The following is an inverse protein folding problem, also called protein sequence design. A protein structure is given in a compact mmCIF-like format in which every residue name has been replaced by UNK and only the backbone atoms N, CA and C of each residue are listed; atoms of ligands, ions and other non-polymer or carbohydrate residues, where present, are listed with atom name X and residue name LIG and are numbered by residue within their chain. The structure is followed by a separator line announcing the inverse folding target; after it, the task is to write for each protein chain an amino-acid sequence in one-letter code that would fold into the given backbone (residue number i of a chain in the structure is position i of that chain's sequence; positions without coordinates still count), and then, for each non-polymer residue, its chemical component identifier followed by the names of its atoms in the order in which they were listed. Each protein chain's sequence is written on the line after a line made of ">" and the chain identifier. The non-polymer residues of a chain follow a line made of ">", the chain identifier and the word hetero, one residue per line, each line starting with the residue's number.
data_IF_188229266274
#
_entry.id   IF_188229266274
#
_cell.length_a   1.000
_cell.length_b   1.000
_cell.length_c   1.000
_cell.angle_alpha   90.00
_cell.angle_beta   90.00
_cell.angle_gamma   90.00
#
_symmetry.space_group_name_H-M   'P 1'
#
loop_
_entity.id
_entity.type
_entity.pdbx_description
1 polymer ?
#
# COMPACT_ATOMS: atom_id res chain seq x y z
N UNK A 1 11.46 6.01 -14.05
CA UNK A 1 10.45 5.31 -15.01
C UNK A 1 9.60 4.23 -14.53
N UNK A 2 8.85 3.93 -15.32
CA UNK A 2 7.83 4.42 -16.28
C UNK A 2 6.78 3.86 -15.84
N UNK A 3 5.41 5.02 -15.60
CA UNK A 3 4.35 4.73 -16.00
C UNK A 3 3.98 3.76 -17.02
N UNK A 4 4.08 2.28 -17.01
CA UNK A 4 3.75 1.33 -18.07
C UNK A 4 2.44 0.26 -17.73
N UNK A 5 1.96 0.07 -18.25
CA UNK A 5 1.32 -1.06 -17.87
C UNK A 5 1.68 -2.02 -17.64
N UNK A 6 1.40 -3.09 -16.28
CA UNK A 6 1.37 -4.51 -16.37
C UNK A 6 1.41 -5.53 -17.73
N UNK A 7 2.11 -6.36 -17.76
CA UNK A 7 2.00 -6.98 -18.97
C UNK A 7 0.65 -8.05 -19.05
N UNK A 8 0.44 -7.95 -20.46
CA UNK A 8 -0.83 -8.35 -20.45
C UNK A 8 -1.16 -10.21 -20.61
N UNK A 9 0.36 -10.35 -20.44
CA UNK A 9 0.14 -12.08 -20.42
C UNK A 9 0.60 -12.85 -18.87
N UNK A 10 0.49 -11.51 -18.12
CA UNK A 10 0.81 -11.94 -16.68
C UNK A 10 2.26 -11.92 -15.99
N UNK A 11 2.88 -11.84 -15.06
CA UNK A 11 4.13 -11.52 -14.77
C UNK A 11 4.49 -12.73 -15.15
N UNK A 12 6.28 -12.56 -15.61
CA UNK A 12 7.14 -13.88 -15.68
C UNK A 12 7.63 -14.84 -14.79
N UNK A 13 7.59 -13.60 -13.76
CA UNK A 13 8.16 -14.63 -12.99
C UNK A 13 7.07 -13.56 -11.39
N UNK A 14 6.82 -14.46 -10.18
CA UNK A 14 6.22 -13.71 -9.14
C UNK A 14 7.27 -12.93 -8.27
N UNK A 15 6.94 -11.79 -7.84
CA UNK A 15 7.49 -11.15 -7.06
C UNK A 15 8.45 -11.80 -6.07
N UNK A 16 9.48 -11.05 -5.40
CA UNK A 16 10.19 -11.75 -3.92
C UNK A 16 9.34 -12.00 -3.01
N UNK A 17 8.97 -12.94 -1.62
CA UNK A 17 7.98 -13.33 -0.85
C UNK A 17 8.80 -12.88 0.66
N UNK A 18 7.85 -12.19 1.28
CA UNK A 18 8.69 -11.69 2.48
C UNK A 18 6.97 -12.33 3.45
N UNK A 19 7.85 -11.98 4.98
CA UNK A 19 6.71 -12.61 5.88
C UNK A 19 6.29 -11.22 6.61
N UNK A 20 5.43 -11.63 7.17
CA UNK A 20 5.05 -10.75 8.22
C UNK A 20 4.52 -11.65 9.07
N UNK A 21 5.03 -11.82 10.27
CA UNK A 21 5.21 -12.84 11.75
C UNK A 21 4.03 -12.95 12.20
N UNK A 22 3.47 -13.68 13.05
CA UNK A 22 2.60 -13.84 13.77
C UNK A 22 3.04 -13.06 15.20
N UNK A 23 2.25 -12.38 15.89
CA UNK A 23 2.62 -11.53 17.21
C UNK A 23 2.95 -10.24 16.56
N UNK A 24 3.58 -9.82 15.37
CA UNK A 24 4.05 -8.50 15.39
C UNK A 24 2.54 -7.56 15.46
N UNK A 25 3.16 -6.32 15.99
CA UNK A 25 2.18 -5.43 15.89
C UNK A 25 2.72 -4.30 15.12
N UNK A 26 1.36 -4.17 14.47
CA UNK A 26 1.40 -2.96 13.07
C UNK A 26 0.03 -2.07 13.34
N UNK A 27 0.12 -0.70 12.94
CA UNK A 27 -0.57 0.38 13.36
C UNK A 27 -1.02 0.73 11.93
N UNK A 28 -2.17 1.23 12.35
CA UNK A 28 -2.87 1.53 11.08
C UNK A 28 -3.51 3.04 11.34
N UNK A 29 -3.91 4.03 10.20
CA UNK A 29 -4.78 5.07 10.74
C UNK A 29 -6.21 4.26 10.20
N UNK A 30 -7.10 4.65 10.64
CA UNK A 30 -8.59 4.78 10.05
C UNK A 30 -9.62 5.48 10.21
N UNK A 31 -10.83 5.11 9.95
CA UNK A 31 -11.84 6.59 10.59
C UNK A 31 -12.54 5.83 11.51
N UNK A 32 -12.49 6.30 12.11
CA UNK A 32 -12.65 6.55 13.17
C UNK A 32 -14.22 5.64 14.12
N UNK A 33 -15.08 5.40 12.74
CA UNK A 33 -16.10 5.17 12.56
C UNK A 33 -16.45 3.53 12.29
N UNK A 34 -14.94 3.12 11.55
CA UNK A 34 -14.43 1.72 11.29
C UNK A 34 -14.14 0.93 12.05
N UNK A 35 -14.29 -0.15 12.16
CA UNK A 35 -13.74 -1.57 13.05
C UNK A 35 -12.00 -1.57 12.39
N UNK A 36 -10.77 -1.35 13.41
CA UNK A 36 -9.81 -1.18 13.52
C UNK A 36 -8.89 -2.37 12.28
N UNK A 37 -9.92 -4.02 12.50
CA UNK A 37 -9.38 -4.89 11.76
C UNK A 37 -10.08 -5.44 10.63
N UNK A 38 -11.12 -4.55 10.43
CA UNK A 38 -12.07 -4.52 9.26
C UNK A 38 -11.44 -4.00 7.72
N UNK A 39 -10.78 -5.16 6.98
CA UNK A 39 -10.94 -4.77 5.54
C UNK A 39 -11.74 -3.81 4.48
N UNK A 40 -11.54 -3.37 3.74
CA UNK A 40 -12.23 -2.60 3.35
C UNK A 40 -12.66 -2.91 1.62
N UNK A 41 -14.02 -3.71 1.53
CA UNK A 41 -14.27 -4.64 0.54
C UNK A 41 -15.04 -3.77 -0.86
N UNK A 42 -15.06 -2.84 -0.96
CA UNK A 42 -15.23 -1.88 -2.01
C UNK A 42 -14.42 -1.52 -3.03
N UNK A 43 -14.88 -1.87 -4.40
CA UNK A 43 -13.93 -1.54 -5.55
C UNK A 43 -13.61 -0.07 -5.60
N UNK A 44 -12.48 0.19 -6.17
CA UNK A 44 -11.86 1.55 -6.21
C UNK A 44 -11.25 1.50 -7.64
N UNK A 45 -12.45 1.90 -8.74
CA UNK A 45 -12.11 1.74 -10.26
C UNK A 45 -11.54 3.27 -10.58
N UNK A 46 -11.69 3.93 -9.93
CA UNK A 46 -10.86 5.61 -10.32
C UNK A 46 -9.83 6.27 -9.76
N UNK A 47 -8.80 7.02 -10.25
CA UNK A 47 -8.01 7.70 -9.62
C UNK A 47 -8.38 8.36 -8.75
N UNK A 48 -9.53 9.14 -8.30
CA UNK A 48 -9.98 10.52 -7.15
C UNK A 48 -10.49 9.40 -6.03
N UNK A 49 -10.86 8.27 -5.63
CA UNK A 49 -11.14 7.48 -4.70
C UNK A 49 -10.31 6.52 -4.13
N UNK A 50 -9.57 6.08 -2.91
CA UNK A 50 -8.85 4.62 -3.23
C UNK A 50 -7.32 5.05 -2.54
N UNK A 51 -6.65 3.97 -2.56
CA UNK A 51 -5.27 4.06 -2.32
C UNK A 51 -4.36 3.42 -3.31
N UNK A 52 -3.32 2.98 -3.62
CA UNK A 52 -2.20 2.74 -4.30
C UNK A 52 -2.61 1.93 -4.91
N UNK A 53 -2.91 0.73 -4.16
CA UNK A 53 -2.75 -0.90 -4.04
C UNK A 53 -4.41 -1.39 -4.17
N UNK A 54 -5.36 -0.60 -4.08
CA UNK A 54 -6.67 -0.98 -4.34
C UNK A 54 -7.23 -2.09 -4.93
N UNK A 55 -8.20 -2.55 -4.93
CA UNK A 55 -9.03 -3.76 -5.52
C UNK A 55 -9.79 -2.77 -6.85
N UNK A 56 -9.48 -2.84 -8.02
CA UNK A 56 -10.35 -2.43 -9.15
C UNK A 56 -11.34 -2.79 -8.87
N UNK A 57 -11.51 -3.76 -8.95
CA UNK A 57 -13.20 -5.04 -9.37
C UNK A 57 -13.85 -5.08 -8.17
N UNK A 58 -13.13 -5.57 -7.00
CA UNK A 58 -13.59 -6.07 -5.49
C UNK A 58 -13.22 -7.27 -5.63
N UNK A 59 -12.46 -8.26 -6.07
CA UNK A 59 -11.63 -9.38 -6.13
C UNK A 59 -11.12 -9.74 -4.45
N UNK A 60 -10.85 -8.50 -4.42
CA UNK A 60 -9.87 -8.43 -3.08
C UNK A 60 -10.18 -7.43 -2.15
N UNK A 61 -10.62 -7.61 -0.43
CA UNK A 61 -10.69 -6.51 0.31
C UNK A 61 -9.77 -6.24 0.99
N UNK A 62 -9.11 -5.17 1.20
CA UNK A 62 -7.64 -4.84 1.18
C UNK A 62 -7.77 -3.63 3.24
N UNK A 63 -6.78 -3.56 3.56
CA UNK A 63 -5.87 -3.13 4.70
C UNK A 63 -4.69 -2.82 4.81
N UNK A 64 -4.35 -1.01 5.00
CA UNK A 64 -2.86 -0.68 4.84
C UNK A 64 -3.07 -0.76 6.59
N UNK A 65 -1.87 -1.35 6.41
CA UNK A 65 -1.06 -1.27 8.27
C UNK A 65 0.33 -0.70 7.97
N UNK A 66 1.31 -0.54 9.06
CA UNK A 66 2.60 -0.27 9.03
C UNK A 66 3.60 -0.77 10.35
N UNK A 67 4.54 -1.09 10.27
CA UNK A 67 5.40 -1.53 11.40
C UNK A 67 5.92 -0.44 12.76
N UNK A 68 5.08 0.78 12.36
CA UNK A 68 5.12 1.77 13.14
C UNK A 68 4.71 2.87 13.07
N UNK A 69 3.33 3.57 14.13
CA UNK A 69 3.16 4.77 14.24
C UNK A 69 3.23 6.17 13.14
N UNK A 70 4.61 6.21 13.27
CA UNK A 70 4.69 7.00 12.09
C UNK A 70 4.87 6.38 10.70
N UNK A 71 5.32 5.37 10.72
CA UNK A 71 5.33 4.60 9.27
C UNK A 71 3.34 4.87 8.83
N UNK A 72 2.03 4.84 9.74
CA UNK A 72 0.97 4.68 9.43
C UNK A 72 0.88 5.73 9.18
N UNK A 73 1.07 6.78 9.80
CA UNK A 73 0.82 8.50 9.43
C UNK A 73 1.37 8.57 8.34
N UNK A 74 2.74 8.30 7.87
CA UNK A 74 3.45 8.97 6.66
C UNK A 74 2.09 8.12 5.64
N UNK A 75 2.04 6.81 5.49
CA UNK A 75 1.43 6.48 4.19
C UNK A 75 0.10 6.84 4.68
N UNK A 76 -0.50 7.38 5.77
CA UNK A 76 -2.03 7.57 5.44
C UNK A 76 -2.42 9.01 5.28
N UNK A 77 -1.78 9.80 6.04
CA UNK A 77 -1.95 11.42 6.30
C UNK A 77 -1.13 11.77 5.79
N UNK A 78 0.46 11.27 5.41
CA UNK A 78 1.22 12.13 4.26
C UNK A 78 1.52 11.90 3.33
N UNK A 79 0.84 10.53 2.48
CA UNK A 79 0.96 9.96 1.16
C UNK A 79 0.97 10.99 0.03
N UNK A 80 -0.02 12.01 0.05
CA UNK A 80 0.18 12.70 -0.70
C UNK A 80 0.61 14.34 -0.76
N UNK A 81 1.51 14.57 0.09
CA UNK A 81 2.04 15.68 0.13
C UNK A 81 3.47 16.13 -0.19
N UNK A 82 3.78 17.14 -0.92
CA UNK A 82 4.56 17.45 -1.86
C UNK A 82 6.10 17.33 -1.15
N UNK A 83 6.70 16.62 -1.83
CA UNK A 83 8.02 16.52 -2.13
C UNK A 83 8.58 17.67 -2.51
N UNK A 84 8.73 18.46 -2.98
CA UNK A 84 9.39 19.49 -3.42
C UNK A 84 9.69 20.66 -2.01
N UNK A 85 10.90 20.52 -1.70
CA UNK A 85 11.09 21.53 -0.12
C UNK A 85 11.04 22.86 -0.51
N UNK A 86 9.95 23.12 -1.70
CA UNK A 86 10.03 24.77 -2.03
C UNK A 86 8.15 25.03 -1.46
N UNK A 87 8.02 23.90 -1.55
CA UNK A 87 6.54 23.90 -1.29
C UNK A 87 6.01 23.40 0.14
N UNK A 88 5.50 24.18 0.91
CA UNK A 88 4.78 23.91 2.21
C UNK A 88 4.14 22.47 2.13
N UNK A 89 4.42 21.43 3.30
CA UNK A 89 3.66 20.85 3.42
C UNK A 89 2.83 20.54 4.45
N UNK A 90 2.13 20.87 3.70
CA UNK A 90 -0.04 21.58 4.87
C UNK A 90 -0.68 20.30 4.74
N UNK A 91 -0.98 19.80 6.30
CA UNK A 91 -1.99 18.89 6.50
C UNK A 91 -2.93 19.39 6.40
N UNK A 92 -4.34 19.82 6.02
CA UNK A 92 -5.17 19.69 6.70
C UNK A 92 -6.06 19.24 7.62
N UNK A 93 -7.01 20.03 8.22
CA UNK A 93 -7.76 19.05 9.38
C UNK A 93 -8.32 18.15 9.53
N UNK A 94 -8.92 18.50 8.00
CA UNK A 94 -10.21 17.45 7.98
C UNK A 94 -9.37 16.05 7.19
N UNK A 95 -8.10 16.11 6.93
CA UNK A 95 -7.06 14.99 6.77
C UNK A 95 -7.11 13.96 8.44
N UNK A 96 -7.25 14.61 8.97
CA UNK A 96 -6.96 14.35 10.78
C UNK A 96 -8.19 13.88 11.37
N UNK A 97 -9.06 15.28 11.27
CA UNK A 97 -10.13 14.98 11.97
C UNK A 97 -11.37 13.80 11.98
N UNK A 98 -11.24 13.14 13.11
CA UNK A 98 -12.52 11.50 12.59
C UNK A 98 -11.90 10.42 12.19
N UNK A 99 -10.15 10.28 12.61
CA UNK A 99 -9.77 9.47 12.29
C UNK A 99 -8.99 8.77 13.60
N UNK A 100 -8.90 7.35 13.51
CA UNK A 100 -7.94 6.70 14.90
C UNK A 100 -6.67 6.08 14.29
N UNK A 101 -6.20 6.16 15.14
CA UNK A 101 -4.81 5.73 15.13
C UNK A 101 -4.75 4.38 15.93
N UNK A 102 -5.28 3.61 15.56
CA UNK A 102 -4.70 1.91 16.08
C UNK A 102 -3.29 0.88 16.11
N UNK A 103 -3.34 -0.21 16.83
CA UNK A 103 -2.60 -0.44 17.32
C UNK A 103 -2.76 -2.20 17.14
N UNK A 104 -2.68 -3.08 15.99
CA UNK A 104 -3.14 -4.27 15.87
C UNK A 104 -1.98 -5.40 16.36
N UNK A 105 -2.54 -6.44 16.38
CA UNK A 105 -1.58 -7.77 16.52
C UNK A 105 -1.99 -8.49 15.48
N UNK A 106 -1.22 -9.13 15.00
CA UNK A 106 -1.07 -10.07 13.62
C UNK A 106 -1.29 -11.16 14.24
N UNK A 107 -2.22 -12.04 13.87
CA UNK A 107 -2.71 -13.33 14.46
C UNK A 107 -2.16 -14.78 13.93
N UNK A 108 -1.64 -14.52 12.53
CA UNK A 108 -1.61 -15.23 12.12
C UNK A 108 0.17 -15.19 11.07
N UNK A 109 1.35 -15.80 10.56
CA UNK A 109 1.75 -15.60 9.77
C UNK A 109 1.37 -15.18 8.06
N UNK A 110 1.71 -13.70 7.70
CA UNK A 110 1.31 -13.67 6.12
C UNK A 110 2.55 -12.94 4.98
N UNK A 111 1.93 -14.19 4.14
CA UNK A 111 3.25 -14.11 2.90
C UNK A 111 2.73 -12.85 2.61
N UNK A 112 3.67 -12.01 2.05
CA UNK A 112 3.93 -10.23 1.22
C UNK A 112 4.73 -10.76 0.31
N UNK A 113 4.10 -9.90 -0.84
CA UNK A 113 5.03 -9.39 -2.24
C UNK A 113 6.03 -8.37 -1.57
N UNK A 114 7.02 -8.35 -1.69
CA UNK A 114 8.19 -7.08 -1.70
C UNK A 114 8.49 -6.38 -2.38
N UNK A 115 7.92 -5.22 -2.36
CA UNK A 115 7.72 -4.19 -3.58
C UNK A 115 8.60 -2.77 -2.77
N UNK A 116 10.05 -3.37 -2.31
CA UNK A 116 10.73 -2.15 -2.44
C UNK A 116 12.52 -2.61 -2.33
N UNK A 117 13.05 -1.76 -2.94
CA UNK A 117 14.86 -1.99 -2.84
C UNK A 117 14.62 -3.14 -3.95
N UNK A 118 16.13 -3.73 -4.23
CA UNK A 118 16.11 -4.52 -5.09
C UNK A 118 14.75 -5.58 -5.50
N UNK A 119 13.79 -5.47 -4.92
CA UNK A 119 12.70 -6.73 -5.35
C UNK A 119 11.72 -5.73 -6.45
N UNK A 120 12.23 -4.81 -6.48
CA UNK A 120 11.16 -4.07 -7.49
C UNK A 120 11.39 -4.19 -8.88
N UNK A 121 12.60 -5.21 -9.44
CA UNK A 121 13.36 -4.98 -10.34
C UNK A 121 12.95 -6.76 -10.69
N UNK A 122 12.67 -6.99 -9.67
CA UNK A 122 11.53 -8.66 -9.65
C UNK A 122 10.87 -8.41 -10.44
N UNK A 123 10.03 -7.67 -10.28
CA UNK A 123 8.34 -7.67 -11.03
C UNK A 123 8.68 -7.07 -12.37
N UNK A 124 9.94 -6.18 -12.67
CA UNK A 124 9.87 -5.22 -14.00
C UNK A 124 9.68 -4.13 -13.50
N UNK A 125 9.45 -3.34 -12.61
CA UNK A 125 9.10 -2.11 -11.34
C UNK A 125 10.05 -1.55 -11.29
N UNK A 126 10.27 0.06 -10.72
CA UNK A 126 10.91 0.80 -10.25
C UNK A 126 10.15 2.05 -8.68
N UNK A 127 10.92 2.42 -8.13
CA UNK A 127 10.46 3.11 -7.23
C UNK A 127 8.83 3.89 -7.54
N UNK A 128 9.21 3.82 -8.98
CA UNK A 128 7.09 4.88 -9.25
C UNK A 128 6.49 3.76 -8.68
N UNK A 129 5.95 2.62 -8.72
CA UNK A 129 4.96 1.41 -8.31
C UNK A 129 4.95 2.23 -6.81
N UNK A 130 5.55 2.25 -5.81
CA UNK A 130 5.60 2.63 -4.60
C UNK A 130 5.54 4.20 -4.49
N UNK A 131 5.86 4.80 -4.82
CA UNK A 131 6.07 6.47 -4.41
C UNK A 131 5.13 7.43 -5.54
N UNK A 132 4.29 6.79 -6.80
CA UNK A 132 3.85 7.70 -7.36
C UNK A 132 2.62 8.32 -6.96
N UNK A 133 2.23 9.31 -7.55
CA UNK A 133 1.12 10.68 -7.26
C UNK A 133 -0.24 9.34 -7.56
N UNK A 134 -1.45 10.12 -6.72
CA UNK A 134 -2.82 9.70 -6.57
C UNK A 134 -2.75 9.32 -8.19
N UNK A 135 -2.80 10.56 -9.27
CA UNK A 135 -3.47 10.28 -11.03
C UNK A 135 -2.95 8.98 -11.07
N UNK A 136 -1.84 7.78 -10.58
CA UNK A 136 -1.50 6.93 -11.01
C UNK A 136 -1.63 5.69 -10.36
N UNK A 137 -3.04 5.89 -9.88
CA UNK A 137 -3.34 4.69 -8.94
C UNK A 137 -3.98 3.64 -9.69
N UNK A 138 -4.57 4.06 -10.82
CA UNK A 138 -5.10 3.23 -11.39
C UNK A 138 -4.20 2.12 -12.34
N UNK A 139 -2.90 2.59 -12.43
CA UNK A 139 -2.27 1.64 -13.00
C UNK A 139 -1.74 0.45 -12.04
N UNK A 140 -1.02 1.76 -10.59
CA UNK A 140 -0.22 0.86 -9.66
C UNK A 140 -1.67 -0.16 -9.02
N UNK A 141 -3.08 -0.05 -8.99
CA UNK A 141 -3.90 -1.04 -8.95
C UNK A 141 -3.77 -2.44 -9.84
N UNK A 142 -3.58 -2.19 -11.43
CA UNK A 142 -3.71 -3.46 -12.00
C UNK A 142 -2.16 -3.86 -11.91
N UNK A 143 -0.86 -3.30 -11.42
CA UNK A 143 -0.03 -4.02 -10.90
C UNK A 143 -0.50 -4.99 -9.76
N UNK A 144 -1.22 -4.37 -8.73
CA UNK A 144 -1.69 -4.87 -7.80
C UNK A 144 -1.97 -6.47 -8.03
N UNK A 145 -3.42 -6.43 -8.89
CA UNK A 145 -3.70 -7.66 -9.30
C UNK A 145 -2.91 -8.05 -10.04
N UNK A 146 -2.12 -7.69 -10.88
CA UNK A 146 -0.91 -8.77 -12.07
C UNK A 146 -0.37 -9.65 -10.62
N UNK A 147 0.45 -8.67 -9.95
CA UNK A 147 1.19 -9.58 -8.85
C UNK A 147 0.42 -10.43 -7.51
N UNK A 148 -0.93 -9.98 -7.59
CA UNK A 148 -1.47 -11.24 -6.70
C UNK A 148 -1.92 -12.53 -7.84
N UNK A 149 -2.13 -12.21 -8.85
CA UNK A 149 -2.34 -13.04 -10.20
C UNK A 149 -1.47 -14.24 -10.47
N UNK A 150 -0.44 -14.01 -10.56
CA UNK A 150 0.62 -14.48 -11.06
C UNK A 150 1.07 -15.26 -8.87
N UNK A 151 0.63 -14.78 -7.88
CA UNK A 151 1.14 -15.44 -6.83
C UNK A 151 -0.25 -15.60 -6.01
N UNK A 152 -0.72 -16.45 -6.21
CA UNK A 152 -2.28 -16.49 -5.47
C UNK A 152 -2.45 -17.17 -3.74
N UNK A 153 -0.96 -17.47 -3.80
CA UNK A 153 -0.63 -17.47 -2.06
C UNK A 153 -0.32 -16.51 -1.17
N UNK A 154 0.24 -15.09 -1.76
CA UNK A 154 0.15 -13.82 -1.24
C UNK A 154 -0.88 -13.57 -0.62
N UNK A 155 -0.69 -12.83 1.10
CA UNK A 155 -2.02 -12.60 1.52
C UNK A 155 -2.35 -10.55 1.48
N UNK A 156 -0.44 -10.68 0.70
CA UNK A 156 -0.58 -9.19 0.73
C UNK A 156 1.06 -8.13 0.41
N UNK A 157 0.96 -6.94 0.22
CA UNK A 157 2.28 -6.25 -0.44
C UNK A 157 2.81 -5.43 0.27
N UNK A 158 4.46 -5.69 0.50
CA UNK A 158 5.22 -4.98 1.57
C UNK A 158 5.89 -3.73 0.47
N UNK A 159 5.65 -2.68 1.44
CA UNK A 159 6.29 -1.28 0.47
C UNK A 159 6.51 -0.66 1.24
N UNK A 160 7.64 0.46 1.21
CA UNK A 160 8.64 1.58 1.80
C UNK A 160 7.55 2.72 1.60
N UNK A 161 6.80 3.35 2.84
CA UNK A 161 5.63 4.77 2.43
C UNK A 161 6.69 6.02 1.68
N UNK A 162 6.00 6.93 0.84
CA UNK A 162 6.86 7.80 -0.07
C UNK A 162 7.48 8.57 1.18
N UNK A 163 6.97 8.58 2.44
CA UNK A 163 7.82 10.14 3.35
C UNK A 163 8.41 9.30 4.19
N UNK A 164 8.32 8.49 4.42
CA UNK A 164 9.65 7.38 5.21
C UNK A 164 10.03 5.93 5.45
N UNK A 165 10.91 6.12 4.26
CA UNK A 165 11.98 5.37 3.59
C UNK A 165 12.56 4.26 4.63
N UNK A 166 12.55 4.15 5.85
CA UNK A 166 13.07 3.51 7.30
C UNK A 166 11.86 2.44 7.49
N UNK A 167 10.60 2.84 7.20
CA UNK A 167 9.73 2.17 7.43
C UNK A 167 8.82 1.40 6.47
N UNK A 168 8.50 -0.12 7.22
CA UNK A 168 7.70 -0.80 6.01
C UNK A 168 6.04 -0.71 6.21
N UNK A 169 5.44 -0.92 5.20
CA UNK A 169 4.18 -0.77 5.26
C UNK A 169 3.38 -1.80 4.22
N UNK A 170 2.26 -2.26 4.48
CA UNK A 170 1.61 -3.85 3.69
C UNK A 170 -0.01 -3.05 3.78
N UNK A 171 -0.55 -3.75 2.50
CA UNK A 171 -1.84 -3.71 2.03
C UNK A 171 -2.19 -5.37 1.86
#
# INVERSE_FOLDING_TARGET
>A
MPNIEPPAAGLLRPAHRTVLTAGTMVWRVHSSHRAPHAPNPTPQPDELAGGRFDSLDGSYAYLYVADSPDGAIAETICRDLPLDPTVARIVPASAVAGRTLTALAVTRTLTVAALHGPHLSRVGQDLWLTKCEARHYVTTRRWAHAIRAADPDIDGLAYRPRHNEDTLAWI
#
